data_IF_729809221068
#
_entry.id   IF_729809221068
#
_cell.length_a   1.000
_cell.length_b   1.000
_cell.length_c   1.000
_cell.angle_alpha   90.00
_cell.angle_beta   90.00
_cell.angle_gamma   90.00
#
_symmetry.space_group_name_H-M   'P 1'
#
loop_
_entity.id
_entity.type
_entity.pdbx_description
1 polymer ?
#
# COMPACT_ATOMS: atom_id res chain seq x y z
N UNK A 1 -14.47 -0.69 -28.42
CA UNK A 1 -15.04 -2.19 -27.25
C UNK A 1 -13.98 -2.34 -26.38
N UNK A 2 -14.34 -1.99 -25.36
CA UNK A 2 -13.77 -2.53 -24.14
C UNK A 2 -12.99 -3.47 -23.71
N UNK A 3 -12.26 -4.48 -24.13
CA UNK A 3 -12.18 -5.97 -24.21
C UNK A 3 -12.29 -6.60 -22.72
N UNK A 4 -13.49 -7.81 -22.64
CA UNK A 4 -13.77 -8.36 -21.47
C UNK A 4 -12.25 -8.92 -21.08
N UNK A 5 -11.26 -8.92 -21.63
CA UNK A 5 -9.64 -9.11 -21.25
C UNK A 5 -9.00 -7.90 -20.26
N UNK A 6 -10.02 -6.74 -20.13
CA UNK A 6 -9.58 -5.84 -19.39
C UNK A 6 -10.04 -5.51 -17.88
N UNK A 7 -11.34 -6.10 -17.83
CA UNK A 7 -12.40 -6.09 -17.18
C UNK A 7 -11.81 -7.79 -16.21
N UNK A 8 -11.12 -8.67 -16.68
CA UNK A 8 -10.93 -9.53 -15.59
C UNK A 8 -9.45 -9.35 -15.24
N UNK A 9 -8.36 -8.38 -15.83
CA UNK A 9 -7.83 -8.11 -15.10
C UNK A 9 -7.62 -7.21 -13.83
N UNK A 10 -8.12 -6.22 -14.50
CA UNK A 10 -8.89 -5.55 -13.14
C UNK A 10 -9.89 -6.15 -12.05
N UNK A 11 -10.66 -6.92 -12.11
CA UNK A 11 -11.27 -7.99 -11.29
C UNK A 11 -10.44 -8.57 -10.39
N UNK A 12 -9.25 -9.41 -11.44
CA UNK A 12 -8.21 -10.23 -10.76
C UNK A 12 -7.87 -9.67 -10.01
N UNK A 13 -6.89 -8.02 -9.85
CA UNK A 13 -6.44 -7.67 -9.00
C UNK A 13 -6.72 -6.92 -8.06
N UNK A 14 -8.06 -6.61 -8.10
CA UNK A 14 -8.76 -6.13 -7.02
C UNK A 14 -8.72 -7.46 -5.51
N UNK A 15 -9.18 -8.61 -6.24
CA UNK A 15 -9.17 -9.53 -5.81
C UNK A 15 -7.66 -10.18 -5.24
N UNK A 16 -6.43 -9.67 -5.98
CA UNK A 16 -5.27 -9.88 -5.31
C UNK A 16 -4.75 -9.32 -4.52
N UNK A 17 -5.07 -8.27 -4.45
CA UNK A 17 -4.98 -6.78 -3.60
C UNK A 17 -5.72 -6.71 -1.99
N UNK A 18 -7.04 -7.63 -2.12
CA UNK A 18 -8.05 -7.63 -0.94
C UNK A 18 -7.04 -8.95 -0.15
N UNK A 19 -6.55 -10.58 -1.11
CA UNK A 19 -6.04 -11.34 -0.18
C UNK A 19 -4.87 -10.44 -0.19
N UNK A 20 -3.91 -10.28 -0.11
CA UNK A 20 -2.55 -8.85 0.19
C UNK A 20 -2.90 -8.13 1.48
N UNK A 21 -4.04 -7.75 1.41
CA UNK A 21 -4.47 -7.03 2.91
C UNK A 21 -5.15 -8.00 4.25
N UNK A 22 -5.68 -8.77 3.65
CA UNK A 22 -6.28 -10.12 4.29
C UNK A 22 -4.73 -10.65 5.16
N UNK A 23 -3.82 -10.71 4.15
CA UNK A 23 -2.56 -11.55 4.35
C UNK A 23 -2.02 -11.08 5.61
N UNK A 24 -1.74 -9.49 5.57
CA UNK A 24 -0.99 -8.43 6.43
C UNK A 24 -2.23 -8.46 7.71
N UNK A 25 -3.25 -8.46 7.57
CA UNK A 25 -4.38 -8.40 8.88
C UNK A 25 -4.48 -9.34 9.91
N UNK A 26 -4.39 -10.61 8.87
CA UNK A 26 -4.14 -12.45 10.03
C UNK A 26 -3.03 -12.72 10.60
N UNK A 27 -1.80 -12.41 9.48
CA UNK A 27 -0.96 -13.14 10.30
C UNK A 27 0.48 -11.56 10.71
N UNK A 28 0.47 -10.27 10.60
CA UNK A 28 0.84 -9.15 11.22
C UNK A 28 -0.23 -8.23 12.09
N UNK A 29 0.90 -7.84 12.67
CA UNK A 29 0.13 -7.05 14.09
C UNK A 29 0.33 -5.50 13.62
N UNK A 30 -0.42 -4.45 13.56
CA UNK A 30 0.25 -2.90 13.25
C UNK A 30 -0.58 -2.93 12.18
N UNK A 31 -0.64 -3.22 11.05
CA UNK A 31 -1.45 -3.03 10.07
C UNK A 31 -2.94 -3.28 9.83
N UNK A 32 -3.71 -1.88 9.21
CA UNK A 32 -5.29 -2.12 9.95
C UNK A 32 -5.54 -1.37 8.57
N UNK A 33 -6.79 -1.82 8.20
CA UNK A 33 -7.31 -1.66 6.73
C UNK A 33 -8.56 -0.17 7.07
N UNK A 34 -8.42 0.65 6.37
CA UNK A 34 -9.34 1.75 6.58
C UNK A 34 -9.97 2.39 5.69
N UNK A 35 -11.28 2.67 6.17
CA UNK A 35 -12.73 3.06 4.70
C UNK A 35 -12.11 4.46 4.27
N UNK A 36 -13.17 4.81 3.06
CA UNK A 36 -12.99 5.97 2.68
C UNK A 36 -13.18 6.85 3.75
N UNK A 37 -14.08 7.04 4.53
CA UNK A 37 -14.46 8.07 4.85
C UNK A 37 -13.13 8.19 6.41
N UNK A 38 -12.93 7.08 7.10
CA UNK A 38 -11.75 7.58 7.88
C UNK A 38 -10.41 7.70 7.17
N UNK A 39 -10.11 7.64 5.69
CA UNK A 39 -9.09 8.32 4.73
C UNK A 39 -9.45 9.94 5.04
N UNK A 40 -10.58 10.34 4.74
CA UNK A 40 -10.83 11.80 4.63
C UNK A 40 -10.39 12.51 6.43
N UNK A 41 -10.86 11.68 7.06
CA UNK A 41 -10.67 12.35 8.71
C UNK A 41 -9.29 12.28 9.08
N UNK A 42 -8.37 11.28 8.47
CA UNK A 42 -6.81 11.33 8.61
C UNK A 42 -6.18 12.02 8.03
N UNK A 43 -6.28 12.46 6.63
CA UNK A 43 -5.98 13.12 5.83
C UNK A 43 -6.43 14.96 6.52
N UNK A 44 -7.24 15.22 6.97
CA UNK A 44 -7.59 16.63 7.78
C UNK A 44 -7.07 16.46 8.94
N UNK A 45 -6.93 15.34 9.81
CA UNK A 45 -6.05 15.24 11.29
C UNK A 45 -4.58 15.82 10.72
N UNK A 46 -3.95 15.28 9.56
CA UNK A 46 -2.38 15.51 9.04
C UNK A 46 -2.49 16.73 8.31
N UNK A 47 -3.54 17.64 8.27
CA UNK A 47 -3.71 19.03 7.49
C UNK A 47 -2.94 18.82 5.93
N UNK A 48 -3.31 17.20 5.55
CA UNK A 48 -3.09 16.86 4.12
C UNK A 48 -4.36 16.85 3.24
N UNK A 49 -3.77 17.47 1.99
CA UNK A 49 -5.03 17.38 1.23
C UNK A 49 -5.57 16.30 0.01
N UNK A 50 -6.78 15.97 0.29
CA UNK A 50 -8.06 15.42 -0.25
C UNK A 50 -7.54 14.38 -1.61
N UNK A 51 -6.73 15.11 -2.48
CA UNK A 51 -6.22 14.81 -3.89
C UNK A 51 -5.54 13.35 -3.71
N UNK A 52 -4.75 12.97 -2.49
CA UNK A 52 -4.38 12.15 -2.08
C UNK A 52 -5.24 11.22 -1.18
N UNK A 53 -6.59 10.99 -1.31
CA UNK A 53 -7.36 9.91 -0.50
C UNK A 53 -6.86 8.28 -1.32
N UNK A 54 -6.74 8.60 -2.67
CA UNK A 54 -6.15 7.50 -3.17
C UNK A 54 -4.75 6.85 -3.35
N UNK A 55 -4.30 7.44 -2.18
CA UNK A 55 -2.78 7.49 -2.80
C UNK A 55 -1.75 6.48 -1.70
N UNK A 56 -2.93 5.83 -0.75
CA UNK A 56 -2.65 5.02 0.11
C UNK A 56 -3.96 4.05 0.52
N UNK A 57 -3.70 2.60 0.75
CA UNK A 57 -4.68 2.19 1.07
C UNK A 57 -4.76 1.42 2.70
N UNK A 58 -4.05 1.36 3.28
CA UNK A 58 -3.82 1.31 4.72
C UNK A 58 -2.96 2.45 5.45
N UNK A 59 -3.16 2.07 6.98
CA UNK A 59 -2.09 2.37 7.56
C UNK A 59 -1.52 1.23 8.28
N UNK A 60 0.12 1.54 8.95
CA UNK A 60 1.12 0.88 9.57
C UNK A 60 1.51 1.54 10.79
N UNK A 61 1.15 0.99 12.21
CA UNK A 61 1.80 1.91 13.59
C UNK A 61 2.47 1.00 14.07
N UNK A 62 4.16 1.26 14.19
CA UNK A 62 4.84 0.38 14.76
C UNK A 62 5.34 -0.06 15.83
N UNK A 63 4.65 0.86 16.85
CA UNK A 63 4.80 0.67 18.02
C UNK A 63 3.65 -0.30 18.73
N UNK A 64 2.72 -0.54 18.01
CA UNK A 64 1.04 -1.89 17.98
C UNK A 64 1.66 -3.23 17.31
N UNK A 65 2.67 -3.43 17.11
CA UNK A 65 3.14 -4.55 17.03
C UNK A 65 3.09 -5.51 18.38
N UNK A 66 1.97 -6.86 17.98
CA UNK A 66 1.87 -7.41 19.43
C UNK A 66 0.58 -6.88 20.11
N UNK A 67 -0.28 -5.91 19.66
CA UNK A 67 -1.65 -5.49 20.38
C UNK A 67 -3.02 -5.04 19.81
N UNK A 68 -3.83 -5.56 20.75
CA UNK A 68 -5.38 -5.28 19.60
C UNK A 68 -5.86 -3.96 20.00
N UNK A 69 -6.52 -3.47 18.69
CA UNK A 69 -6.85 -1.28 18.65
C UNK A 69 -7.93 -1.60 19.13
N UNK A 70 -8.54 -0.69 19.82
CA UNK A 70 -9.86 -0.08 19.52
C UNK A 70 -10.05 1.52 18.81
N UNK A 71 -10.77 1.99 17.77
CA UNK A 71 -11.37 2.38 16.94
C UNK A 71 -10.76 4.33 17.82
N UNK A 72 -10.76 4.44 18.89
CA UNK A 72 -10.78 5.82 20.49
C UNK A 72 -9.10 5.89 20.02
N UNK A 73 -8.03 4.75 19.59
CA UNK A 73 -6.48 4.80 19.81
C UNK A 73 -6.09 5.38 18.79
N UNK A 74 -6.38 5.18 17.67
CA UNK A 74 -5.44 5.38 16.39
C UNK A 74 -5.45 7.24 16.20
N UNK A 75 -6.66 7.58 16.74
CA UNK A 75 -6.49 9.40 17.01
C UNK A 75 -5.50 9.85 17.97
N UNK A 76 -5.00 8.89 18.91
CA UNK A 76 -4.32 9.68 19.79
C UNK A 76 -2.67 9.37 19.60
N UNK A 77 -2.47 8.78 18.33
CA UNK A 77 -1.42 8.45 18.07
C UNK A 77 -0.73 8.54 16.55
N UNK A 78 -1.92 9.68 15.76
CA UNK A 78 -1.24 10.24 15.15
C UNK A 78 -0.04 10.40 14.26
N UNK A 79 0.86 10.63 15.34
CA UNK A 79 2.25 11.40 15.24
C UNK A 79 2.99 9.62 14.51
N UNK A 80 2.46 8.79 15.30
CA UNK A 80 2.98 7.29 14.86
C UNK A 80 2.68 6.95 13.76
N UNK A 81 1.54 7.34 12.91
CA UNK A 81 1.02 6.54 11.79
C UNK A 81 1.56 6.62 10.83
N UNK A 82 1.89 5.37 9.97
CA UNK A 82 2.82 5.39 9.10
C UNK A 82 1.57 5.01 7.73
N UNK A 83 1.39 5.77 6.74
CA UNK A 83 0.49 5.40 5.75
C UNK A 83 0.91 4.63 4.77
N UNK A 84 0.59 3.75 3.93
CA UNK A 84 1.06 2.85 3.74
C UNK A 84 -0.14 2.28 2.16
N UNK A 85 0.68 2.53 1.25
CA UNK A 85 0.15 1.85 -0.65
C UNK A 85 0.83 0.20 -0.41
N UNK A 86 -0.69 -0.44 -0.59
CA UNK A 86 -0.23 -2.12 -0.92
C UNK A 86 0.54 -2.10 -2.63
N UNK A 87 1.08 -3.05 -2.79
CA UNK A 87 1.44 -3.70 -3.92
C UNK A 87 1.65 -5.31 -3.74
N UNK A 88 0.58 -6.40 -4.55
CA UNK A 88 0.26 -7.15 -3.78
C UNK A 88 0.80 -8.03 -5.18
N UNK A 89 1.38 -9.70 -4.85
CA UNK A 89 2.03 -10.59 -5.79
C UNK A 89 1.63 -11.75 -5.56
N UNK A 90 0.78 -12.75 -6.44
CA UNK A 90 1.16 -13.98 -6.20
C UNK A 90 2.24 -14.77 -6.95
N UNK A 91 3.64 -14.22 -7.32
CA UNK A 91 4.61 -14.87 -7.97
C UNK A 91 5.50 -15.23 -6.60
N UNK A 92 6.18 -16.35 -6.75
CA UNK A 92 7.29 -16.91 -5.92
C UNK A 92 8.41 -16.08 -5.99
N UNK A 93 8.60 -15.17 -4.66
CA UNK A 93 9.46 -14.10 -4.58
C UNK A 93 10.29 -14.44 -3.24
N UNK A 94 11.40 -15.57 -3.34
CA UNK A 94 12.16 -15.66 -1.70
C UNK A 94 12.82 -14.44 -1.37
N UNK A 95 12.82 -13.75 -2.06
CA UNK A 95 13.72 -12.86 -1.35
C UNK A 95 12.91 -11.42 -1.73
N UNK A 96 11.60 -11.28 -1.43
CA UNK A 96 10.81 -9.98 -1.68
C UNK A 96 11.51 -9.05 -0.84
N UNK A 97 11.45 -7.29 -1.85
CA UNK A 97 11.26 -7.28 -2.82
C UNK A 97 11.78 -7.30 -4.47
N UNK A 98 12.80 -7.99 -4.29
CA UNK A 98 13.51 -8.51 -4.91
C UNK A 98 12.40 -9.22 -6.27
N UNK A 99 13.15 -8.61 -7.78
CA UNK A 99 12.11 -9.41 -8.44
C UNK A 99 10.48 -9.21 -8.33
N UNK A 100 10.26 -8.15 -7.64
CA UNK A 100 8.63 -7.90 -7.79
C UNK A 100 8.78 -6.78 -8.91
N UNK A 101 7.62 -7.28 -9.80
CA UNK A 101 6.84 -6.19 -10.69
C UNK A 101 5.68 -5.65 -10.21
N UNK A 102 5.45 -4.10 -10.16
CA UNK A 102 4.36 -3.30 -9.81
C UNK A 102 3.89 -2.32 -10.80
N UNK A 103 2.90 -1.96 -10.41
CA UNK A 103 2.61 -0.31 -11.40
C UNK A 103 2.46 0.61 -9.55
N UNK A 104 3.01 1.78 -10.32
CA UNK A 104 2.26 3.08 -8.90
C UNK A 104 2.38 4.19 -10.02
N UNK A 105 0.98 4.92 -9.14
CA UNK A 105 1.23 6.23 -10.04
C UNK A 105 2.40 7.41 -9.54
N UNK A 106 1.96 7.94 -10.17
CA UNK A 106 2.65 9.65 -10.16
C UNK A 106 2.50 9.79 -8.58
N UNK A 107 0.82 10.35 -8.35
CA UNK A 107 0.65 10.71 -7.25
C UNK A 107 0.87 9.80 -6.15
N UNK A 108 0.95 8.90 -6.20
CA UNK A 108 1.91 7.49 -4.74
C UNK A 108 3.50 8.50 -4.62
N UNK A 109 4.08 8.27 -5.73
CA UNK A 109 5.73 8.73 -5.57
C UNK A 109 5.64 10.12 -5.15
N UNK A 110 4.63 11.07 -5.88
CA UNK A 110 4.59 12.56 -5.20
C UNK A 110 4.22 12.83 -3.48
N UNK A 111 3.29 11.69 -3.22
CA UNK A 111 2.75 11.60 -1.40
C UNK A 111 3.84 11.22 -0.85
N UNK A 112 4.36 10.01 -1.01
CA UNK A 112 5.36 9.48 -0.13
C UNK A 112 6.91 10.18 -0.30
N UNK A 113 6.97 11.02 -0.94
CA UNK A 113 8.28 12.31 -1.25
C UNK A 113 7.58 13.57 0.24
N UNK A 114 6.60 13.87 -0.39
CA UNK A 114 6.01 14.87 0.70
C UNK A 114 6.32 14.21 1.74
N UNK A 115 5.72 13.19 2.28
CA UNK A 115 5.46 12.47 3.54
C UNK A 115 6.46 11.67 4.21
N UNK A 116 8.15 11.62 3.37
CA UNK A 116 8.75 11.12 3.84
C UNK A 116 8.92 9.84 4.53
N UNK A 117 9.14 9.60 5.70
CA UNK A 117 8.83 8.42 6.96
C UNK A 117 8.34 8.14 7.54
N UNK A 118 6.77 9.33 6.85
CA UNK A 118 5.24 8.82 7.40
C UNK A 118 4.61 7.85 6.01
N UNK A 119 5.28 7.62 5.25
CA UNK A 119 4.69 6.80 4.33
C UNK A 119 5.55 5.94 3.43
N UNK A 120 5.07 4.47 3.13
CA UNK A 120 5.42 3.32 2.38
C UNK A 120 5.15 2.67 1.48
N UNK A 121 5.77 2.01 0.50
CA UNK A 121 4.86 0.95 -0.31
C UNK A 121 5.52 -0.56 0.40
N UNK A 122 3.80 -0.90 0.85
CA UNK A 122 4.19 -2.10 1.25
C UNK A 122 3.89 -3.01 0.12
N UNK A 123 5.30 -3.70 -0.17
CA UNK A 123 5.31 -4.99 -0.75
C UNK A 123 5.23 -6.36 -0.63
N UNK A 124 3.49 -7.57 -1.02
CA UNK A 124 3.30 -8.08 -0.02
C UNK A 124 3.63 -9.47 -1.29
N UNK A 125 3.69 -10.67 -1.03
CA UNK A 125 3.87 -11.63 -1.64
C UNK A 125 3.13 -13.15 -0.65
N UNK A 126 2.49 -13.33 -1.30
CA UNK A 126 1.12 -14.37 -1.19
C UNK A 126 1.34 -15.64 -1.59
N UNK A 127 2.26 -15.76 -2.60
CA UNK A 127 2.73 -16.78 -3.07
C UNK A 127 3.17 -17.86 -1.36
N UNK A 128 2.64 -19.18 -1.47
CA UNK A 128 2.56 -20.30 -0.90
C UNK A 128 3.93 -20.83 0.06
N UNK A 129 4.61 -20.20 -1.17
CA UNK A 129 6.28 -21.10 -1.07
C UNK A 129 7.19 -20.06 -0.61
N UNK A 130 6.61 -18.79 -0.46
CA UNK A 130 7.69 -17.19 -0.26
C UNK A 130 6.59 -15.75 0.47
N UNK A 131 5.47 -16.41 1.58
CA UNK A 131 4.53 -15.64 1.95
C UNK A 131 5.82 -14.53 2.52
N UNK A 132 5.34 -13.29 2.28
CA UNK A 132 6.48 -12.11 2.82
C UNK A 132 5.58 -10.74 2.59
N UNK A 133 6.30 -9.86 3.64
CA UNK A 133 6.30 -8.23 3.16
C UNK A 133 7.28 -7.55 3.04
N UNK A 134 7.64 -6.33 2.53
CA UNK A 134 8.71 -5.80 2.71
C UNK A 134 8.16 -4.32 2.83
N UNK A 135 8.20 -3.20 3.43
CA UNK A 135 8.10 -2.26 3.81
C UNK A 135 9.19 -1.40 3.16
N UNK A 136 9.12 -0.06 2.30
CA UNK A 136 10.36 0.35 1.16
C UNK A 136 9.71 1.84 1.60
N UNK A 137 10.41 3.49 1.88
CA UNK A 137 10.27 4.51 1.51
C UNK A 137 10.66 4.45 -0.22
N UNK A 138 10.13 6.00 -0.75
CA UNK A 138 10.53 6.08 -1.76
C UNK A 138 11.99 5.84 -2.62
N UNK A 139 12.59 6.57 -0.87
CA UNK A 139 14.17 6.55 -1.34
C UNK A 139 14.78 5.14 -2.01
N UNK A 140 14.61 4.15 -0.41
CA UNK A 140 15.13 2.95 -0.52
C UNK A 140 14.64 2.15 -2.13
N UNK A 141 13.43 2.87 -2.66
CA UNK A 141 12.70 2.02 -3.51
C UNK A 141 13.61 2.18 -4.85
N UNK A 142 13.45 3.70 -5.07
CA UNK A 142 14.57 4.00 -6.07
C UNK A 142 16.10 3.83 -6.17
N UNK A 143 16.78 2.92 -5.12
CA UNK A 143 18.15 2.91 -5.27
C UNK A 143 17.95 1.23 -5.72
N UNK A 144 17.14 0.78 -5.22
CA UNK A 144 16.82 -0.87 -6.25
C UNK A 144 15.73 -1.01 -7.37
N UNK A 145 15.25 -0.09 -8.26
CA UNK A 145 14.69 0.05 -9.38
C UNK A 145 15.39 -0.28 -10.14
N UNK A 146 15.55 -1.33 -11.21
CA UNK A 146 16.74 -1.71 -12.30
C UNK A 146 15.85 -1.11 -13.54
N UNK A 147 14.48 -0.91 -13.80
CA UNK A 147 14.25 -0.83 -14.85
C UNK A 147 12.64 -0.51 -14.63
N UNK A 148 12.37 0.83 -15.08
CA UNK A 148 10.91 1.50 -15.05
C UNK A 148 10.51 1.75 -16.19
N UNK A 149 9.35 1.71 -16.49
CA UNK A 149 8.37 1.94 -18.05
C UNK A 149 7.03 3.08 -17.09
N UNK A 150 7.25 3.90 -17.80
CA UNK A 150 6.20 4.67 -17.99
C UNK A 150 4.87 4.52 -19.24
N UNK A 151 3.38 4.58 -18.31
CA UNK A 151 2.77 4.02 -18.94
C UNK A 151 1.32 5.26 -18.99
N UNK A 152 0.63 5.36 -19.83
CA UNK A 152 -0.09 6.79 -19.80
C UNK A 152 -1.69 5.95 -19.79
N UNK A 153 -2.53 6.31 -18.91
CA UNK A 153 -3.70 6.23 -19.02
C UNK A 153 -4.60 7.30 -19.71
N UNK A 154 -5.13 7.34 -20.46
CA UNK A 154 -6.60 8.11 -21.08
C UNK A 154 -7.58 7.68 -21.47
N UNK A 155 -8.62 8.79 -20.35
CA UNK A 155 -10.12 7.99 -20.43
C UNK A 155 -10.54 9.60 -21.32
N UNK A 156 -11.61 9.48 -21.91
CA UNK A 156 -12.18 10.09 -23.09
C UNK A 156 -13.32 10.42 -22.75
#
# INVERSE_FOLDING_TARGET
>A
MSRAHSFLITVSNNLTEKEGVNYLIENHTGFFKIDRAFKKDLLDALSLSHKFLNAFDMIYVPEYVGKMITEGFIVANLENIILVELKTTKKYLPQNPKGFFFGATENEFKFGEALGPKFRFCFVCINERSPSYSLMTVQELEEIIKVRRIQFQINL
#
